data_IF_642780106635
#
_entry.id   IF_642780106635
#
_cell.length_a   1.000
_cell.length_b   1.000
_cell.length_c   1.000
_cell.angle_alpha   90.00
_cell.angle_beta   90.00
_cell.angle_gamma   90.00
#
_symmetry.space_group_name_H-M   'P 1'
#
loop_
_entity.id
_entity.type
_entity.pdbx_description
1 polymer ?
#
# COMPACT_ATOMS: atom_id res chain seq x y z
N UNK A 1 37.29 -35.44 -0.82
CA UNK A 1 37.44 -35.00 0.48
C UNK A 1 37.31 -33.09 0.68
N UNK A 2 36.27 -32.85 0.81
CA UNK A 2 36.67 -31.55 0.94
C UNK A 2 35.48 -31.04 2.32
N UNK A 3 36.30 -30.25 3.41
CA UNK A 3 35.78 -30.20 5.15
C UNK A 3 35.63 -28.69 5.43
N UNK A 4 34.73 -28.45 5.87
CA UNK A 4 34.55 -27.14 6.21
C UNK A 4 33.42 -26.30 5.60
N UNK A 5 32.15 -26.61 6.13
CA UNK A 5 30.89 -25.46 6.58
C UNK A 5 30.45 -25.54 7.44
N UNK A 6 30.87 -25.36 8.54
CA UNK A 6 30.15 -25.70 9.89
C UNK A 6 30.34 -24.74 10.96
N UNK A 7 30.54 -23.21 10.49
CA UNK A 7 30.68 -22.28 11.35
C UNK A 7 30.10 -20.67 11.03
N UNK A 8 28.74 -20.65 11.23
CA UNK A 8 27.75 -19.80 10.34
C UNK A 8 27.95 -19.08 12.11
N UNK A 9 28.00 -18.25 13.12
CA UNK A 9 27.75 -18.19 14.08
C UNK A 9 25.83 -17.74 14.35
N UNK A 10 25.25 -18.49 15.31
CA UNK A 10 23.79 -18.35 15.82
C UNK A 10 23.45 -16.83 15.88
N UNK A 11 23.93 -16.34 16.29
CA UNK A 11 24.12 -14.53 16.62
C UNK A 11 24.03 -13.69 15.06
N UNK A 12 24.75 -13.96 13.95
CA UNK A 12 24.45 -13.53 12.62
C UNK A 12 22.86 -13.96 12.47
N UNK A 13 22.61 -15.13 12.13
CA UNK A 13 21.37 -15.51 11.97
C UNK A 13 20.30 -14.42 13.07
N UNK A 14 20.18 -14.39 14.16
CA UNK A 14 19.77 -13.65 14.94
C UNK A 14 19.63 -12.20 14.76
N UNK A 15 20.66 -11.67 14.17
CA UNK A 15 20.25 -10.23 13.63
C UNK A 15 19.75 -10.60 12.06
N UNK A 16 20.14 -11.21 12.00
CA UNK A 16 19.13 -11.20 10.03
C UNK A 16 17.62 -11.54 10.44
N UNK A 17 17.21 -12.03 11.41
CA UNK A 17 15.68 -12.23 12.00
C UNK A 17 15.31 -10.55 12.38
N UNK A 18 15.97 -10.04 12.92
CA UNK A 18 15.84 -8.77 13.13
C UNK A 18 15.31 -7.69 12.22
N UNK A 19 15.62 -7.37 10.98
CA UNK A 19 16.10 -6.32 10.13
C UNK A 19 15.06 -6.35 9.01
N UNK A 20 14.01 -5.60 8.55
CA UNK A 20 13.33 -5.70 7.44
C UNK A 20 13.97 -6.03 6.38
N UNK A 21 14.23 -7.39 5.70
CA UNK A 21 14.96 -7.92 4.53
C UNK A 21 14.11 -7.43 3.45
N UNK A 22 12.77 -6.37 3.04
CA UNK A 22 12.41 -6.53 1.92
C UNK A 22 11.72 -4.96 2.30
N UNK A 23 12.32 -4.11 1.71
CA UNK A 23 11.94 -2.78 2.23
C UNK A 23 11.02 -2.86 0.78
N UNK A 24 10.65 -3.02 -0.17
CA UNK A 24 9.59 -2.91 -1.33
C UNK A 24 8.07 -3.85 -0.96
N UNK A 25 8.47 -4.76 0.24
CA UNK A 25 7.55 -5.72 0.51
C UNK A 25 6.69 -4.76 1.45
N UNK A 26 7.72 -3.96 2.71
CA UNK A 26 6.94 -2.90 3.12
C UNK A 26 5.84 -1.62 2.62
N UNK A 27 6.98 -1.70 1.18
CA UNK A 27 6.03 -0.44 0.65
C UNK A 27 5.09 -0.71 -0.09
N UNK A 28 4.73 -2.06 -0.71
CA UNK A 28 3.94 -2.50 -1.21
C UNK A 28 2.69 -3.22 -0.21
N UNK A 29 2.97 -3.29 0.82
CA UNK A 29 2.04 -3.16 2.00
C UNK A 29 1.19 -1.80 2.57
N UNK A 30 1.82 -0.86 2.53
CA UNK A 30 1.29 0.45 3.04
C UNK A 30 0.51 1.30 1.63
N UNK A 31 1.00 0.44 0.26
CA UNK A 31 0.04 1.04 -0.23
C UNK A 31 -1.01 0.17 -0.92
N UNK A 32 -0.81 -0.85 -0.55
CA UNK A 32 -2.26 -1.61 -0.34
C UNK A 32 -3.48 -1.30 0.55
N UNK A 33 -2.67 -1.03 2.18
CA UNK A 33 -3.08 0.00 3.30
C UNK A 33 -3.68 1.19 2.47
N UNK A 34 -3.50 1.83 1.66
CA UNK A 34 -3.61 3.00 1.37
C UNK A 34 -5.13 3.09 0.77
N UNK A 35 -4.89 2.40 -0.34
CA UNK A 35 -5.95 1.26 -1.28
C UNK A 35 -7.08 1.69 -0.62
N UNK A 36 -7.00 0.43 0.42
CA UNK A 36 -7.99 -0.52 1.39
C UNK A 36 -8.84 1.19 1.82
N UNK A 37 -8.35 1.65 3.06
CA UNK A 37 -8.81 2.82 3.35
C UNK A 37 -9.35 3.63 2.08
N UNK A 38 -8.86 4.21 0.96
CA UNK A 38 -9.17 5.30 0.30
C UNK A 38 -10.63 4.58 -0.57
N UNK A 39 -10.32 3.72 -0.44
CA UNK A 39 -11.78 2.50 -1.24
C UNK A 39 -12.66 2.49 -0.44
N UNK A 40 -12.37 2.40 1.07
CA UNK A 40 -13.80 2.38 2.04
C UNK A 40 -13.88 3.81 2.03
N UNK A 41 -13.19 4.67 2.48
CA UNK A 41 -13.19 6.59 2.54
C UNK A 41 -14.58 6.63 1.13
N UNK A 42 -14.11 6.05 0.26
CA UNK A 42 -14.90 6.66 -1.45
C UNK A 42 -16.40 5.79 -1.16
N UNK A 43 -16.05 4.93 -1.31
CA UNK A 43 -17.87 3.69 -0.99
C UNK A 43 -18.27 4.52 0.05
N UNK A 44 -18.31 5.34 1.08
CA UNK A 44 -18.84 6.21 2.11
C UNK A 44 -18.98 7.19 1.47
N UNK A 45 -18.64 7.63 1.16
CA UNK A 45 -18.24 9.19 0.93
C UNK A 45 -19.19 9.35 -0.56
N UNK A 46 -19.58 8.75 -1.87
CA UNK A 46 -19.84 8.91 -2.31
C UNK A 46 -21.53 9.31 -2.41
N UNK A 47 -22.05 8.10 -1.75
CA UNK A 47 -23.67 8.09 -1.04
C UNK A 47 -23.94 9.11 -0.44
N UNK A 48 -22.93 9.47 0.42
CA UNK A 48 -23.15 10.72 1.32
C UNK A 48 -23.48 11.83 1.00
N UNK A 49 -22.36 12.18 -0.65
CA UNK A 49 -22.55 13.17 -1.01
C UNK A 49 -22.98 13.06 -1.58
N UNK A 50 -23.37 12.37 -2.76
CA UNK A 50 -24.81 12.21 -3.55
C UNK A 50 -26.26 12.47 -3.16
N UNK A 51 -26.32 12.26 -1.86
CA UNK A 51 -27.36 12.43 -1.10
C UNK A 51 -27.64 13.94 -0.28
N UNK A 52 -26.58 14.39 -0.13
CA UNK A 52 -26.30 15.88 0.57
C UNK A 52 -27.01 17.15 -0.05
N UNK A 53 -28.06 17.77 0.31
CA UNK A 53 -28.30 19.07 -0.51
C UNK A 53 -27.37 20.46 -0.36
N UNK A 54 -25.56 19.77 -0.13
CA UNK A 54 -25.05 21.22 0.21
C UNK A 54 -24.86 21.08 -1.74
N UNK A 55 -23.70 22.16 -1.72
CA UNK A 55 -23.59 22.51 -3.36
C UNK A 55 -22.73 21.59 -4.22
N UNK A 56 -23.61 21.24 -5.35
CA UNK A 56 -23.40 19.55 -5.90
C UNK A 56 -22.51 19.93 -6.56
N UNK A 57 -21.87 21.12 -7.11
CA UNK A 57 -20.63 21.40 -7.55
C UNK A 57 -19.37 21.11 -7.16
N UNK A 58 -19.35 21.51 -5.71
CA UNK A 58 -18.14 20.98 -4.96
C UNK A 58 -18.47 19.63 -4.74
N UNK A 59 -19.86 18.95 -4.17
CA UNK A 59 -19.45 17.57 -3.99
C UNK A 59 -18.87 16.82 -5.45
N UNK A 60 -19.45 17.19 -6.56
CA UNK A 60 -18.88 16.52 -7.85
C UNK A 60 -17.35 16.44 -8.17
N UNK A 61 -16.46 17.63 -7.59
CA UNK A 61 -15.81 18.14 -7.43
C UNK A 61 -14.60 17.10 -6.85
N UNK A 62 -15.13 17.10 -5.79
CA UNK A 62 -14.60 16.17 -4.16
C UNK A 62 -14.81 14.50 -4.48
N UNK A 63 -15.59 14.11 -5.42
CA UNK A 63 -15.69 12.88 -5.67
C UNK A 63 -14.79 12.68 -7.35
N UNK A 64 -14.43 13.67 -7.98
CA UNK A 64 -13.60 13.63 -9.38
C UNK A 64 -12.18 13.66 -8.73
N UNK A 65 -12.02 14.61 -7.53
CA UNK A 65 -10.26 14.43 -7.14
C UNK A 65 -10.35 12.83 -6.18
N UNK A 66 -11.12 12.52 -5.49
CA UNK A 66 -11.05 11.37 -4.81
C UNK A 66 -10.73 10.27 -5.46
N UNK A 67 -11.44 10.28 -6.68
CA UNK A 67 -11.47 8.79 -7.49
C UNK A 67 -10.41 9.54 -8.47
N UNK A 68 -9.55 10.28 -8.89
CA UNK A 68 -8.45 10.59 -9.41
C UNK A 68 -6.97 9.99 -8.55
N UNK A 69 -7.64 10.60 -7.21
CA UNK A 69 -5.90 10.13 -6.14
C UNK A 69 -6.37 8.52 -5.71
N UNK A 70 -7.46 7.67 -6.15
CA UNK A 70 -7.49 6.53 -5.44
C UNK A 70 -6.81 5.93 -7.24
N UNK A 71 -6.88 6.14 -8.73
CA UNK A 71 -6.82 5.67 -9.76
C UNK A 71 -5.11 5.80 -9.41
N UNK A 72 -4.59 6.99 -9.30
CA UNK A 72 -3.42 7.11 -8.97
C UNK A 72 -2.83 5.98 -7.91
N UNK A 73 -3.11 5.71 -6.97
CA UNK A 73 -2.71 4.89 -6.33
C UNK A 73 -2.98 3.23 -6.64
N UNK A 74 -3.73 3.33 -7.51
CA UNK A 74 -3.83 1.68 -8.27
C UNK A 74 -2.69 1.66 -8.77
N UNK A 75 -2.45 2.41 -9.67
CA UNK A 75 -1.30 2.72 -10.85
C UNK A 75 0.30 2.21 -9.89
N UNK A 76 -0.02 3.18 -9.22
CA UNK A 76 1.44 2.93 -8.25
C UNK A 76 1.42 1.65 -7.55
N UNK A 77 0.53 0.91 -6.87
CA UNK A 77 0.66 0.08 -6.36
C UNK A 77 1.38 -1.15 -7.08
N UNK A 78 0.42 -1.23 -8.15
CA UNK A 78 0.67 -2.17 -9.33
C UNK A 78 2.12 -1.62 -9.75
N UNK A 79 2.12 -0.86 -10.23
CA UNK A 79 3.98 -0.49 -10.26
C UNK A 79 5.32 -1.30 -9.19
N UNK A 80 4.29 -0.73 -7.78
CA UNK A 80 5.57 -1.64 -6.74
C UNK A 80 5.50 -3.04 -7.09
N UNK A 81 4.62 -3.27 -7.14
CA UNK A 81 3.85 -4.91 -7.36
C UNK A 81 4.87 -5.98 -7.71
N UNK A 82 5.18 -5.14 -9.33
CA UNK A 82 6.42 -5.89 -9.93
C UNK A 82 7.86 -5.71 -9.35
N UNK A 83 8.35 -5.38 -8.22
CA UNK A 83 9.51 -5.14 -7.56
C UNK A 83 9.45 -6.27 -6.39
N UNK A 84 8.46 -6.62 -6.12
CA UNK A 84 8.06 -8.00 -4.86
C UNK A 84 8.12 -9.39 -5.53
N UNK A 85 8.08 -9.49 -6.71
CA UNK A 85 7.58 -10.83 -7.75
C UNK A 85 9.27 -11.19 -7.75
#
# INVERSE_FOLDING_TARGET
>A
MHPARRWASPWEDALQLWWPDHPMQFLNTLTVLALVVMSFALIVAVPVLYASSEDSGRSNRLILLGSAVWVALVLLNWGVSFFVV
#
